data_IF_963268565018
#
_entry.id   IF_963268565018
#
_cell.length_a   1.000
_cell.length_b   1.000
_cell.length_c   1.000
_cell.angle_alpha   90.00
_cell.angle_beta   90.00
_cell.angle_gamma   90.00
#
_symmetry.space_group_name_H-M   'P 1'
#
loop_
_entity.id
_entity.type
_entity.pdbx_description
1 polymer ?
#
# COMPACT_ATOMS: atom_id res chain seq x y z
N UNK A 1 19.70 1.42 -3.70
CA UNK A 1 18.13 0.61 -3.39
C UNK A 1 18.48 -0.03 -4.16
N UNK A 2 17.35 -1.13 -3.40
CA UNK A 2 17.42 -2.73 -4.84
C UNK A 2 16.34 -2.12 -5.76
N UNK A 3 15.74 -0.69 -5.79
CA UNK A 3 14.86 -0.18 -6.88
C UNK A 3 15.89 0.78 -7.55
N UNK A 4 15.09 1.07 -9.28
CA UNK A 4 15.96 1.73 -10.07
C UNK A 4 15.18 2.82 -10.26
N UNK A 5 13.58 3.60 -9.48
CA UNK A 5 12.92 4.52 -9.48
C UNK A 5 12.16 4.55 -8.22
N UNK A 6 11.60 5.67 -7.60
CA UNK A 6 11.19 6.48 -6.79
C UNK A 6 9.94 6.89 -7.36
N UNK A 7 8.89 6.66 -7.40
CA UNK A 7 7.65 6.89 -8.07
C UNK A 7 6.83 8.15 -7.68
N UNK A 8 6.74 9.52 -8.30
CA UNK A 8 6.47 10.95 -7.73
C UNK A 8 4.91 11.05 -8.01
N UNK A 9 4.50 10.48 -6.64
CA UNK A 9 2.97 10.60 -6.13
C UNK A 9 2.47 12.20 -6.15
N UNK A 10 1.01 11.98 -6.67
CA UNK A 10 0.70 13.37 -6.90
C UNK A 10 -1.08 13.04 -5.98
N UNK A 11 -1.51 13.56 -4.97
CA UNK A 11 -2.14 13.36 -4.07
C UNK A 11 -3.87 14.08 -4.43
N UNK A 12 -4.90 13.32 -5.17
CA UNK A 12 -5.80 13.90 -5.59
C UNK A 12 -7.45 13.66 -4.71
N UNK A 13 -7.37 14.52 -4.05
CA UNK A 13 -8.43 15.61 -2.50
C UNK A 13 -9.75 14.28 -3.17
N UNK A 14 -10.00 14.75 -4.26
CA UNK A 14 -11.42 14.23 -4.86
C UNK A 14 -12.15 13.05 -5.09
N UNK A 15 -10.77 11.83 -5.30
CA UNK A 15 -10.94 10.34 -5.71
C UNK A 15 -10.14 9.94 -4.76
N UNK A 16 -9.54 10.64 -3.50
CA UNK A 16 -8.78 10.00 -2.47
C UNK A 16 -7.76 8.89 -2.88
N UNK A 17 -7.20 9.37 -3.89
CA UNK A 17 -6.13 8.47 -4.15
C UNK A 17 -4.77 8.92 -4.40
N UNK A 18 -3.63 8.74 -4.60
CA UNK A 18 -2.21 9.11 -5.30
C UNK A 18 -1.72 8.45 -6.43
N UNK A 19 -1.75 9.00 -7.24
CA UNK A 19 -1.59 8.59 -8.53
C UNK A 19 0.38 9.22 -8.90
N UNK A 20 1.09 8.02 -9.94
CA UNK A 20 1.99 8.63 -10.09
C UNK A 20 2.29 7.56 -11.54
N UNK A 21 3.21 8.36 -12.16
CA UNK A 21 3.52 7.94 -13.36
C UNK A 21 5.06 7.41 -13.73
N UNK A 22 5.82 7.21 -14.52
CA UNK A 22 7.27 6.64 -15.24
C UNK A 22 7.14 6.15 -16.36
N UNK A 23 8.41 6.54 -17.11
CA UNK A 23 8.34 5.97 -18.43
C UNK A 23 9.54 4.73 -18.25
N UNK A 24 9.20 3.45 -18.52
CA UNK A 24 10.28 2.42 -18.40
C UNK A 24 11.04 2.10 -19.76
N UNK A 25 11.75 1.12 -20.35
CA UNK A 25 11.88 0.27 -21.17
C UNK A 25 10.92 -0.43 -21.71
N UNK A 26 9.46 -0.88 -20.81
CA UNK A 26 8.53 -1.43 -21.86
C UNK A 26 7.48 -0.57 -22.06
N UNK A 27 7.42 0.68 -21.19
CA UNK A 27 6.22 1.36 -21.78
C UNK A 27 6.05 2.75 -20.82
N UNK A 28 5.37 3.15 -20.85
CA UNK A 28 4.71 4.11 -19.62
C UNK A 28 3.72 3.37 -18.41
N UNK A 29 4.18 3.03 -17.26
CA UNK A 29 3.66 2.65 -15.90
C UNK A 29 2.78 4.07 -15.52
N UNK A 30 1.92 3.53 -14.62
CA UNK A 30 1.00 3.78 -13.96
C UNK A 30 0.88 3.64 -12.84
N UNK A 31 1.11 3.79 -11.61
CA UNK A 31 0.28 3.76 -10.26
C UNK A 31 -0.51 4.23 -9.40
N UNK A 32 -1.21 3.51 -8.97
CA UNK A 32 -2.71 4.01 -8.39
C UNK A 32 -3.06 3.17 -6.70
N UNK A 33 -2.20 4.20 -5.83
CA UNK A 33 -3.27 3.43 -4.63
C UNK A 33 -4.17 4.12 -3.96
N UNK A 34 -5.14 3.85 -4.04
CA UNK A 34 -6.31 3.82 -3.62
C UNK A 34 -6.62 3.89 -2.13
N UNK A 35 -7.01 4.37 -1.33
CA UNK A 35 -7.71 4.53 -0.27
C UNK A 35 -9.19 4.56 -0.06
N UNK A 36 -9.87 3.76 0.19
CA UNK A 36 -11.22 3.90 0.52
C UNK A 36 -11.94 4.27 2.17
N UNK A 37 -12.24 5.28 2.18
CA UNK A 37 -13.24 5.33 3.35
C UNK A 37 -13.82 4.72 3.67
N UNK A 38 -14.46 3.38 2.86
CA UNK A 38 -15.82 2.36 3.22
C UNK A 38 -15.06 1.70 4.30
N UNK A 39 -15.70 1.35 5.37
CA UNK A 39 -15.99 0.64 6.59
C UNK A 39 -15.52 -0.58 5.93
N UNK A 40 -14.34 -1.39 6.07
CA UNK A 40 -14.22 -2.69 5.80
C UNK A 40 -13.37 -3.00 4.72
N UNK A 41 -13.45 -1.87 3.82
CA UNK A 41 -12.29 -2.14 2.92
C UNK A 41 -10.80 -1.56 3.21
N UNK A 42 -10.05 -2.16 3.09
CA UNK A 42 -8.49 -2.43 3.26
C UNK A 42 -7.92 -1.30 1.36
N UNK A 43 -7.18 -0.84 1.79
CA UNK A 43 -6.15 0.10 0.57
C UNK A 43 -6.33 -1.09 -0.51
N UNK A 44 -5.64 -0.50 -1.48
CA UNK A 44 -5.88 -0.90 -3.18
C UNK A 44 -4.79 -0.52 -3.70
N UNK A 45 -3.75 -1.29 -4.67
CA UNK A 45 -3.12 -0.66 -5.26
C UNK A 45 -3.53 -1.02 -7.15
N UNK A 46 -3.27 -0.52 -7.84
CA UNK A 46 -3.68 -0.92 -9.15
C UNK A 46 -2.27 -0.93 -9.94
N UNK A 47 -1.85 -1.18 -10.90
CA UNK A 47 -0.75 -1.16 -11.83
C UNK A 47 -1.35 -0.96 -13.20
N UNK A 48 -0.87 -0.26 -14.17
CA UNK A 48 -1.39 -0.57 -15.58
C UNK A 48 0.45 0.21 -16.13
N UNK A 49 0.22 -0.77 -17.50
CA UNK A 49 1.38 -0.45 -18.66
C UNK A 49 0.68 -0.08 -19.91
N UNK A 50 1.52 1.35 -20.48
CA UNK A 50 0.53 1.48 -21.67
C UNK A 50 -1.17 1.37 -21.63
N UNK A 51 -2.08 1.68 -20.40
CA UNK A 51 -3.18 1.74 -19.55
C UNK A 51 -3.92 0.48 -20.03
N UNK A 52 -3.04 -0.66 -20.17
CA UNK A 52 -3.48 -2.17 -19.95
C UNK A 52 -3.32 -2.57 -18.01
N UNK A 53 -3.66 -2.95 -17.39
CA UNK A 53 -4.04 -3.26 -16.32
C UNK A 53 -3.03 -4.24 -16.13
N UNK A 54 -2.10 -4.40 -15.46
CA UNK A 54 -0.95 -5.50 -15.07
C UNK A 54 -0.84 -6.03 -13.81
N UNK A 55 -1.13 -5.01 -12.48
CA UNK A 55 -1.70 -5.61 -11.35
C UNK A 55 -2.82 -4.98 -10.89
N UNK A 56 -3.59 -5.47 -10.10
CA UNK A 56 -4.80 -5.06 -9.29
C UNK A 56 -4.33 -5.92 -7.26
N UNK A 57 -4.28 -4.81 -6.85
CA UNK A 57 -4.33 -6.02 -5.53
C UNK A 57 -4.71 -5.03 -3.66
N UNK A 58 -5.09 -5.78 -2.84
CA UNK A 58 -5.78 -5.58 -1.87
C UNK A 58 -4.84 -5.52 -1.09
N UNK A 59 -4.31 -4.59 0.09
CA UNK A 59 -3.88 -5.05 1.23
C UNK A 59 -4.24 -5.78 2.36
N UNK A 60 -5.61 -6.41 2.18
CA UNK A 60 -5.81 -7.87 3.33
C UNK A 60 -5.18 -8.54 3.85
N UNK A 61 -4.14 -9.11 2.88
CA UNK A 61 -3.12 -10.00 3.26
C UNK A 61 -1.89 -9.50 4.35
N UNK A 62 -1.67 -8.17 3.77
CA UNK A 62 -1.09 -7.60 4.74
C UNK A 62 -1.08 -6.93 5.87
N UNK A 63 -2.76 -6.73 6.28
CA UNK A 63 -3.33 -5.93 7.01
C UNK A 63 -3.82 -7.36 8.68
N UNK A 64 -4.33 -8.59 7.79
CA UNK A 64 -4.40 -9.62 8.46
C UNK A 64 -3.11 -10.12 8.99
N UNK A 65 -1.97 -9.76 8.49
CA UNK A 65 -0.81 -10.73 8.99
C UNK A 65 -0.72 -9.30 10.00
N UNK A 66 -0.72 -7.92 9.84
CA UNK A 66 -0.42 -6.90 11.23
C UNK A 66 -1.31 -7.24 12.01
N UNK A 67 -2.77 -7.37 12.01
CA UNK A 67 -3.44 -7.66 12.99
C UNK A 67 -3.06 -9.02 14.01
N UNK A 68 -2.72 -9.95 13.33
CA UNK A 68 -1.62 -10.81 13.56
C UNK A 68 -1.28 -10.91 14.74
N UNK A 69 -0.08 -10.30 14.05
CA UNK A 69 1.46 -9.66 14.91
C UNK A 69 1.29 -8.72 15.84
N UNK A 70 -0.02 -7.67 15.86
CA UNK A 70 -0.05 -6.47 16.85
C UNK A 70 -1.35 -6.55 16.44
N UNK A 71 -2.42 -7.23 17.30
CA UNK A 71 -3.64 -7.50 17.63
C UNK A 71 -4.01 -5.96 18.50
N UNK A 72 -5.50 -5.79 17.93
CA UNK A 72 -5.79 -4.31 18.10
C UNK A 72 -6.33 -4.29 19.43
N UNK A 73 -5.58 -4.80 20.52
CA UNK A 73 -6.03 -4.61 21.82
C UNK A 73 -5.45 -3.57 23.02
N UNK A 74 -6.44 -3.10 23.85
CA UNK A 74 -6.37 -2.15 25.00
C UNK A 74 -4.55 -2.77 25.56
N UNK A 75 -4.48 -3.77 25.50
CA UNK A 75 -3.06 -3.90 26.12
C UNK A 75 -2.27 -4.03 25.27
N UNK A 76 -2.23 -4.14 24.38
CA UNK A 76 -1.42 -4.48 22.97
C UNK A 76 -0.90 -2.04 23.09
N UNK A 77 -1.71 -1.23 22.89
CA UNK A 77 -1.71 -0.24 22.69
C UNK A 77 -1.12 0.63 23.80
N UNK A 78 -1.81 0.20 24.98
CA UNK A 78 -0.52 0.42 26.31
C UNK A 78 0.61 0.23 26.75
N UNK A 79 1.57 -1.16 25.82
CA UNK A 79 2.50 -1.56 26.19
C UNK A 79 3.35 -0.15 24.69
N UNK A 80 2.78 0.15 24.14
CA UNK A 80 3.77 1.12 23.22
C UNK A 80 4.71 0.06 22.25
N UNK A 81 4.29 -1.16 21.86
CA UNK A 81 5.52 -1.76 20.76
C UNK A 81 5.78 -1.00 19.67
N UNK A 82 7.27 -1.16 19.65
CA UNK A 82 7.33 -0.41 18.08
C UNK A 82 7.22 -1.34 16.87
N UNK A 83 7.02 -0.92 16.01
CA UNK A 83 6.30 -1.63 14.98
C UNK A 83 8.48 -1.85 14.28
N UNK A 84 7.82 -2.98 13.79
CA UNK A 84 9.50 -2.86 12.90
C UNK A 84 9.47 -2.61 11.33
N UNK A 85 10.50 -1.63 10.78
CA UNK A 85 10.65 -1.06 9.91
C UNK A 85 10.27 -1.92 8.16
N UNK A 86 10.08 -3.17 8.55
CA UNK A 86 9.67 -4.12 7.83
C UNK A 86 8.11 -3.95 7.59
N UNK A 87 7.31 -3.63 8.70
CA UNK A 87 5.86 -4.10 8.53
C UNK A 87 5.17 -2.72 7.58
N UNK A 88 6.28 -1.13 7.73
CA UNK A 88 6.11 -0.09 6.69
C UNK A 88 5.98 -0.36 5.24
N UNK A 89 6.12 -2.20 5.22
CA UNK A 89 5.94 -2.26 3.33
C UNK A 89 5.34 -2.82 2.86
N UNK A 90 4.75 -2.67 2.09
CA UNK A 90 3.81 -3.59 1.36
C UNK A 90 5.08 -3.76 -0.15
N UNK A 91 4.57 -5.07 -0.32
CA UNK A 91 5.91 -5.50 -1.71
C UNK A 91 4.42 -6.28 -2.94
N UNK A 92 4.65 -5.56 -3.76
CA UNK A 92 4.13 -6.01 -4.74
C UNK A 92 5.13 -6.60 -6.15
N UNK A 93 4.27 -7.34 -7.02
CA UNK A 93 5.14 -8.01 -7.99
C UNK A 93 3.87 -8.44 -9.20
N UNK A 94 4.21 -7.99 -10.34
CA UNK A 94 3.90 -8.94 -12.42
C UNK A 94 5.23 -9.36 -12.38
N UNK A 95 4.60 -9.88 -13.62
CA UNK A 95 5.75 -9.84 -14.55
C UNK A 95 6.70 -9.27 -15.22
N UNK A 96 5.84 -7.87 -15.52
CA UNK A 96 6.38 -6.60 -15.42
C UNK A 96 7.29 -5.56 -14.64
N UNK A 97 6.76 -5.88 -13.21
CA UNK A 97 7.57 -4.81 -12.70
C UNK A 97 7.28 -5.34 -10.99
N UNK A 98 8.71 -5.38 -10.26
CA UNK A 98 8.25 -5.40 -9.22
C UNK A 98 8.22 -3.92 -8.02
N UNK A 99 7.99 -3.84 -7.14
CA UNK A 99 7.72 -2.33 -5.90
C UNK A 99 7.38 -2.51 -4.70
N UNK A 100 8.06 -1.94 -4.44
CA UNK A 100 7.51 -1.96 -2.55
C UNK A 100 6.82 -0.60 -2.37
N UNK A 101 5.74 0.02 -1.64
CA UNK A 101 5.18 0.89 -0.89
C UNK A 101 5.64 0.76 0.58
N UNK A 102 6.63 2.01 0.81
CA UNK A 102 6.77 2.10 2.30
C UNK A 102 5.40 3.50 2.62
N UNK A 103 5.35 3.21 4.01
CA UNK A 103 4.32 3.97 4.46
C UNK A 103 5.13 4.51 5.58
N UNK A 104 4.76 6.12 6.11
CA UNK A 104 4.98 6.82 6.88
C UNK A 104 4.38 6.41 8.16
N UNK A 105 3.27 5.87 7.86
CA UNK A 105 2.14 5.35 8.93
C UNK A 105 0.96 4.45 8.20
N UNK A 106 0.66 3.46 9.13
CA UNK A 106 -0.03 2.36 9.26
C UNK A 106 -1.11 2.49 10.34
N UNK A 107 -2.25 3.02 10.23
CA UNK A 107 -3.62 2.71 11.54
C UNK A 107 -4.80 2.03 11.38
N UNK A 108 -4.80 1.30 11.65
CA UNK A 108 -5.83 0.09 12.01
C UNK A 108 -7.00 0.02 13.21
N UNK A 109 -8.61 0.51 13.10
CA UNK A 109 -8.92 0.88 13.79
C UNK A 109 -10.17 -0.27 13.97
N UNK A 110 -10.08 -1.20 14.95
CA UNK A 110 -11.62 -2.15 14.67
C UNK A 110 -12.68 -1.63 15.80
N UNK A 111 -13.37 -1.53 15.43
CA UNK A 111 -14.63 -1.65 16.30
C UNK A 111 -15.22 -2.68 16.99
N UNK A 112 -14.91 -3.03 18.29
CA UNK A 112 -15.48 -4.60 19.06
C UNK A 112 -16.82 -4.78 19.36
N UNK A 113 -17.70 -3.85 19.12
CA UNK A 113 -19.01 -3.84 19.11
C UNK A 113 -19.89 -4.07 17.86
N UNK A 114 -19.34 -3.60 17.03
CA UNK A 114 -19.89 -3.79 15.20
C UNK A 114 -19.10 -4.91 14.33
N UNK A 115 -17.56 -5.13 14.58
CA UNK A 115 -16.57 -5.74 13.68
C UNK A 115 -16.41 -4.89 12.51
N UNK A 116 -16.70 -3.36 12.53
CA UNK A 116 -16.35 -2.52 11.88
C UNK A 116 -14.67 -2.38 11.90
N UNK A 117 -14.11 -2.27 10.39
CA UNK A 117 -12.60 -1.34 10.80
C UNK A 117 -12.25 -0.65 9.36
N UNK A 118 -11.72 0.00 9.99
CA UNK A 118 -11.34 1.62 9.66
C UNK A 118 -9.43 1.45 9.48
N UNK A 119 -9.11 1.77 8.04
CA UNK A 119 -8.10 2.05 7.89
C UNK A 119 -7.31 3.06 7.14
N UNK A 120 -6.40 3.77 8.10
CA UNK A 120 -5.65 5.06 7.63
C UNK A 120 -4.23 4.68 7.04
N UNK A 121 -3.31 5.28 5.87
CA UNK A 121 -2.47 5.35 5.25
C UNK A 121 -1.84 6.41 5.09
N UNK A 122 -0.66 6.47 5.45
CA UNK A 122 0.31 6.98 4.57
C UNK A 122 1.50 7.13 3.85
N UNK A 123 1.62 7.28 2.69
CA UNK A 123 2.77 6.87 1.81
C UNK A 123 3.87 7.88 1.95
N UNK A 124 4.75 7.08 2.41
CA UNK A 124 6.23 8.02 2.11
C UNK A 124 6.95 8.13 0.52
N UNK A 125 6.41 7.02 0.14
CA UNK A 125 6.99 6.71 -1.26
C UNK A 125 6.65 5.48 -1.78
N UNK A 126 6.51 5.34 -3.00
CA UNK A 126 6.39 4.20 -3.90
C UNK A 126 7.81 3.90 -4.38
N UNK A 127 8.53 2.62 -4.59
CA UNK A 127 10.24 2.11 -5.54
C UNK A 127 9.86 1.19 -5.89
N UNK A 128 10.15 1.16 -7.33
CA UNK A 128 9.80 0.44 -8.59
C UNK A 128 10.95 -0.30 -9.10
N UNK A 129 11.04 -1.48 -9.73
CA UNK A 129 12.21 -1.75 -10.89
C UNK A 129 11.24 -2.72 -11.73
N UNK A 130 11.49 -2.80 -12.79
CA UNK A 130 10.86 -3.09 -13.75
C UNK A 130 11.58 -4.50 -13.95
N UNK A 131 10.71 -6.02 -14.21
CA UNK A 131 11.26 -7.36 -14.46
C UNK A 131 12.04 -7.56 -15.59
N UNK A 132 13.40 -7.57 -14.57
CA UNK A 132 14.70 -8.06 -16.07
C UNK A 132 13.91 -9.42 -17.34
N UNK A 133 13.93 -8.72 -18.36
CA UNK A 133 13.18 -10.52 -19.29
C UNK A 133 14.55 -11.74 -19.07
#
# INVERSE_FOLDING_TARGET
>A
SPFDWQVPLVYSESAKEQIGTFKGAQGEFKIKWQQDDAINQPPTIEVTLDERQILKESLTTTINQLMEKYPPTVEFNEKGEALEVSDLQFNFESPEIKGVVMFSYIEIMVDENTDETTYWTEIEGIYVSEATP
#
